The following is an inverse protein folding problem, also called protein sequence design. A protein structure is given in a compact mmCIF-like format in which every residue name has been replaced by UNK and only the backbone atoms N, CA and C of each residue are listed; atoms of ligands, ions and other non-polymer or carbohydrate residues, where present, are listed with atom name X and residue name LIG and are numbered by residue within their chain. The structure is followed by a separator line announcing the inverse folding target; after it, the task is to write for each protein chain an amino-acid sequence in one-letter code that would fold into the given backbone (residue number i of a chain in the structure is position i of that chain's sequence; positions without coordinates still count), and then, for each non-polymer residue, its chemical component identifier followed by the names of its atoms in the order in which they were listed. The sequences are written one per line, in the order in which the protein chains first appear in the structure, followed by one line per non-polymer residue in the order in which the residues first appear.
data_IF_254606491073
#
_entry.id   IF_254606491073
#
_cell.length_a   1.000
_cell.length_b   1.000
_cell.length_c   1.000
_cell.angle_alpha   90.00
_cell.angle_beta   90.00
_cell.angle_gamma   90.00
#
_symmetry.space_group_name_H-M   'P 1'
#
loop_
_entity.id
_entity.type
_entity.pdbx_description
1 polymer ?
#
# COMPACT_ATOMS: atom_id res chain seq x y z
N UNK A 1 5.05 9.17 31.10
CA UNK A 1 4.38 9.34 29.82
C UNK A 1 3.13 10.10 29.80
N UNK A 2 2.93 10.61 28.48
CA UNK A 2 1.59 11.18 28.06
C UNK A 2 0.74 10.46 27.04
N UNK A 3 -0.38 10.36 26.94
CA UNK A 3 -1.27 9.45 26.70
C UNK A 3 -2.03 10.52 25.84
N UNK A 4 -2.08 10.24 24.08
CA UNK A 4 -2.26 11.36 23.14
C UNK A 4 -3.43 10.75 22.58
N UNK A 5 -4.95 10.80 22.38
CA UNK A 5 -5.73 10.62 21.16
C UNK A 5 -5.62 11.41 20.21
N UNK A 6 -5.45 10.46 18.66
CA UNK A 6 -5.49 12.03 17.63
C UNK A 6 -6.63 11.53 17.20
N UNK A 7 -7.83 12.44 16.97
CA UNK A 7 -8.86 12.83 16.07
C UNK A 7 -8.58 13.83 15.03
N UNK A 8 -9.50 13.42 13.94
CA UNK A 8 -10.02 14.06 13.00
C UNK A 8 -11.46 14.11 12.85
N UNK A 9 -11.99 15.81 12.70
CA UNK A 9 -13.53 15.94 13.47
C UNK A 9 -13.88 15.03 14.50
N UNK A 10 -14.59 13.82 14.41
CA UNK A 10 -15.23 13.63 15.78
C UNK A 10 -14.80 11.75 15.75
N UNK A 11 -14.17 11.62 14.57
CA UNK A 11 -13.23 10.34 14.32
C UNK A 11 -11.85 10.02 15.03
N UNK A 12 -11.83 9.35 16.05
CA UNK A 12 -10.57 8.89 16.59
C UNK A 12 -9.47 7.87 15.64
N UNK A 13 -8.64 8.49 15.63
CA UNK A 13 -7.85 8.07 14.19
C UNK A 13 -6.54 6.80 15.18
N UNK A 14 -5.94 7.35 15.75
CA UNK A 14 -5.04 6.70 16.94
C UNK A 14 -4.46 7.51 18.00
N UNK A 15 -4.09 6.53 19.20
CA UNK A 15 -3.62 6.60 20.52
C UNK A 15 -2.10 6.52 20.52
N UNK A 16 -1.10 7.99 20.63
CA UNK A 16 0.39 8.07 20.91
C UNK A 16 0.84 8.08 21.86
N UNK A 17 1.74 7.35 22.64
CA UNK A 17 2.70 7.67 24.20
C UNK A 17 4.02 8.04 23.80
N UNK A 18 4.06 9.45 24.78
CA UNK A 18 5.11 10.53 24.53
C UNK A 18 5.59 11.00 26.12
N UNK A 19 7.02 11.04 25.82
CA UNK A 19 7.37 11.89 27.02
C UNK A 19 6.64 13.42 27.29
N UNK A 20 6.65 13.94 29.14
CA UNK A 20 5.69 14.65 29.08
C UNK A 20 6.85 15.67 28.38
N UNK A 21 8.21 15.49 28.59
CA UNK A 21 9.20 16.70 28.00
C UNK A 21 9.36 16.99 26.47
N UNK A 22 8.18 16.23 25.51
CA UNK A 22 8.56 16.57 23.72
C UNK A 22 7.75 17.46 23.76
N UNK A 23 8.51 18.19 23.09
CA UNK A 23 7.95 19.72 22.41
C UNK A 23 7.23 19.49 21.22
N UNK A 24 6.21 20.45 21.26
CA UNK A 24 5.08 20.22 20.55
C UNK A 24 5.08 20.44 19.35
N UNK A 25 6.47 21.07 18.59
CA UNK A 25 6.91 20.60 17.40
C UNK A 25 6.86 19.30 16.53
N UNK A 26 8.07 18.44 17.75
CA UNK A 26 8.32 17.58 17.56
C UNK A 26 7.11 16.33 17.62
N UNK A 27 6.57 16.62 18.81
CA UNK A 27 5.31 15.58 18.53
C UNK A 27 4.01 16.00 17.35
N UNK A 28 4.08 17.38 16.60
CA UNK A 28 3.07 17.26 15.40
C UNK A 28 3.96 16.65 14.54
N UNK A 29 5.00 16.72 14.50
CA UNK A 29 6.22 15.85 13.33
C UNK A 29 6.15 14.37 12.99
N UNK A 30 5.77 13.67 14.73
CA UNK A 30 5.91 13.05 15.18
C UNK A 30 4.39 12.12 14.46
N UNK A 31 3.26 12.71 15.25
CA UNK A 31 2.21 12.69 14.63
C UNK A 31 1.44 12.42 13.01
N UNK A 32 2.44 13.25 12.06
CA UNK A 32 2.77 13.38 11.04
C UNK A 32 3.50 12.66 10.43
N UNK A 33 3.99 11.82 10.70
CA UNK A 33 4.85 10.99 10.31
C UNK A 33 3.88 9.44 10.47
N UNK A 34 3.48 9.15 11.47
CA UNK A 34 2.58 7.87 11.37
C UNK A 34 1.14 7.97 10.63
N UNK A 35 0.86 9.22 10.97
CA UNK A 35 -0.78 9.17 10.10
C UNK A 35 -0.69 9.10 8.61
N UNK A 36 0.66 9.73 8.05
CA UNK A 36 1.16 9.42 6.78
C UNK A 36 1.29 7.86 6.31
N UNK A 37 2.10 7.32 7.53
CA UNK A 37 2.06 5.69 7.01
C UNK A 37 1.08 5.21 7.43
N UNK A 38 0.07 5.32 7.96
CA UNK A 38 -0.98 4.42 8.28
C UNK A 38 -2.04 5.14 6.98
N UNK A 39 -2.07 6.22 6.26
CA UNK A 39 -2.58 6.14 5.00
C UNK A 39 -1.75 5.48 4.05
N UNK A 40 -0.33 5.38 4.10
CA UNK A 40 0.30 4.17 3.05
C UNK A 40 -0.04 3.32 2.91
N UNK A 41 -0.34 2.50 4.39
CA UNK A 41 0.14 1.24 4.72
C UNK A 41 -1.56 0.82 3.83
N UNK A 42 -2.44 1.56 4.09
CA UNK A 42 -4.12 1.77 3.81
C UNK A 42 -4.05 1.52 1.96
N UNK A 43 -3.39 2.49 1.20
CA UNK A 43 -2.94 2.23 0.05
C UNK A 43 -2.21 0.99 -0.47
N UNK A 44 -1.46 0.18 0.51
CA UNK A 44 -0.68 -0.67 -0.37
C UNK A 44 -1.50 -1.67 0.23
N UNK A 45 -2.51 -2.11 1.04
CA UNK A 45 -3.46 -2.86 1.14
C UNK A 45 -3.85 -3.12 0.09
N UNK A 46 -4.85 -1.90 -0.30
CA UNK A 46 -5.68 -2.30 -1.18
C UNK A 46 -5.39 -2.21 -2.63
N UNK A 47 -3.95 -2.23 -2.96
CA UNK A 47 -2.96 -2.32 -4.34
C UNK A 47 -2.91 -4.12 -4.62
N UNK A 48 -2.42 -4.38 -2.82
CA UNK A 48 -2.12 -5.82 -2.75
C UNK A 48 -3.52 -6.66 -2.69
N UNK A 49 -5.13 -6.13 -2.79
CA UNK A 49 -5.75 -6.79 -2.49
C UNK A 49 -6.23 -6.63 -4.57
N UNK A 50 -6.25 -6.11 -4.77
CA UNK A 50 -6.28 -6.19 -6.66
C UNK A 50 -5.35 -6.94 -7.32
N UNK A 51 -3.68 -7.29 -6.84
CA UNK A 51 -2.22 -8.20 -7.30
C UNK A 51 -2.62 -8.80 -6.92
N UNK A 52 -3.32 -9.72 -5.77
CA UNK A 52 -3.81 -11.03 -5.70
C UNK A 52 -4.93 -11.30 -6.56
N UNK A 53 -5.52 -10.32 -6.94
CA UNK A 53 -6.92 -10.92 -8.29
C UNK A 53 -6.81 -11.06 -9.42
N UNK A 54 -5.63 -9.99 -9.79
CA UNK A 54 -5.32 -9.69 -11.33
C UNK A 54 -3.59 -9.82 -11.54
N UNK A 55 -3.12 -9.84 -10.80
CA UNK A 55 -1.72 -9.64 -11.55
C UNK A 55 -0.99 -8.24 -11.38
N UNK A 56 0.52 -8.08 -11.59
CA UNK A 56 0.76 -6.82 -11.90
C UNK A 56 0.24 -6.04 -12.48
N UNK A 57 0.43 -5.12 -12.21
CA UNK A 57 -0.09 -3.77 -13.30
C UNK A 57 0.79 -3.58 -14.47
N UNK A 58 -0.05 -3.06 -15.55
CA UNK A 58 0.35 -3.36 -16.97
C UNK A 58 1.04 -1.93 -17.41
N UNK A 59 1.99 -2.09 -18.32
CA UNK A 59 2.76 -0.66 -18.90
C UNK A 59 1.78 0.21 -19.00
N UNK A 60 2.45 1.97 -18.61
CA UNK A 60 0.87 2.82 -18.94
C UNK A 60 0.76 3.00 -20.24
N UNK A 61 1.46 2.48 -21.15
CA UNK A 61 1.26 2.84 -22.82
C UNK A 61 0.11 1.86 -22.98
N UNK A 62 -0.06 0.92 -22.32
CA UNK A 62 -0.97 -0.39 -22.55
C UNK A 62 -2.70 -0.40 -21.83
N UNK A 63 -2.43 0.37 -20.38
CA UNK A 63 -3.31 0.50 -19.77
C UNK A 63 -4.54 1.37 -20.38
N UNK A 64 -5.86 0.76 -20.11
CA UNK A 64 -7.12 0.88 -20.79
C UNK A 64 -7.78 0.62 -22.36
N UNK A 65 -6.09 0.38 -22.87
CA UNK A 65 -6.20 -0.28 -24.56
C UNK A 65 -7.13 -1.22 -24.30
N UNK A 66 -8.08 -1.61 -25.35
CA UNK A 66 -8.92 -3.03 -26.37
C UNK A 66 -7.48 -4.13 -26.03
N UNK A 67 -7.84 -5.11 -26.62
CA UNK A 67 -7.22 -6.42 -27.33
C UNK A 67 -7.09 -5.84 -28.26
N UNK A 68 -7.82 -6.15 -29.04
CA UNK A 68 -8.15 -5.76 -30.80
C UNK A 68 -6.34 -4.10 -30.80
N UNK A 69 -6.58 -2.97 -30.20
CA UNK A 69 -6.07 -2.26 -30.06
C UNK A 69 -4.32 -2.38 -29.84
N UNK A 70 -4.01 -3.46 -28.78
CA UNK A 70 -3.19 -3.90 -28.13
C UNK A 70 -2.19 -4.33 -29.45
N UNK A 71 -2.70 -5.49 -30.39
CA UNK A 71 -2.50 -6.32 -31.25
C UNK A 71 -1.91 -5.45 -32.42
N UNK A 72 -2.71 -4.25 -32.85
CA UNK A 72 -2.71 -3.54 -33.71
C UNK A 72 -1.42 -2.68 -33.37
N UNK A 73 -1.29 -2.06 -32.68
CA UNK A 73 -0.27 -1.20 -31.61
C UNK A 73 1.19 -2.09 -31.62
N UNK A 74 0.93 -3.74 -31.58
CA UNK A 74 1.81 -4.39 -31.48
C UNK A 74 2.79 -4.17 -29.91
N UNK A 75 2.00 -3.94 -29.00
CA UNK A 75 2.02 -3.25 -27.42
C UNK A 75 2.90 -4.89 -26.85
N UNK A 76 3.84 -5.14 -26.15
CA UNK A 76 4.47 -6.34 -25.71
C UNK A 76 4.67 -5.68 -24.14
N UNK A 77 3.84 -6.61 -23.33
CA UNK A 77 4.26 -6.78 -21.95
C UNK A 77 5.51 -7.11 -21.47
N UNK A 78 7.02 -6.62 -21.74
CA UNK A 78 8.01 -7.31 -21.68
C UNK A 78 8.05 -7.45 -19.56
N UNK A 79 7.16 -6.90 -18.55
CA UNK A 79 7.17 -7.34 -17.75
C UNK A 79 6.63 -8.16 -17.13
N UNK A 80 5.08 -8.86 -17.57
CA UNK A 80 4.93 -10.24 -17.09
C UNK A 80 5.28 -11.12 -17.92
N UNK A 81 6.67 -11.08 -17.89
CA UNK A 81 7.78 -12.42 -18.39
C UNK A 81 8.53 -12.54 -17.23
N UNK A 82 8.99 -11.24 -17.05
CA UNK A 82 9.92 -11.06 -15.55
C UNK A 82 9.47 -11.05 -14.48
N UNK A 83 8.00 -10.69 -14.06
CA UNK A 83 7.35 -10.76 -12.96
C UNK A 83 6.72 -12.04 -12.98
N UNK A 84 6.53 -12.72 -13.22
CA UNK A 84 6.06 -14.31 -12.51
C UNK A 84 6.13 -14.19 -11.71
N UNK A 85 4.74 -14.42 -10.82
CA UNK A 85 4.67 -15.34 -9.29
C UNK A 85 5.16 -16.15 -9.05
N UNK A 86 5.46 -16.67 -7.87
CA UNK A 86 5.97 -18.00 -7.20
C UNK A 86 5.28 -18.97 -7.09
N UNK A 87 5.79 -19.87 -8.01
CA UNK A 87 4.20 -21.49 -7.92
C UNK A 87 3.30 -21.15 -9.61
N UNK A 88 3.83 -20.00 -10.17
CA UNK A 88 2.81 -20.38 -11.64
C UNK A 88 1.33 -18.75 -11.13
N UNK A 89 0.82 -18.64 -12.40
CA UNK A 89 -0.26 -17.66 -12.47
C UNK A 89 -1.26 -18.57 -12.81
N UNK A 90 -2.50 -18.37 -12.22
CA UNK A 90 -3.84 -18.41 -13.03
C UNK A 90 -4.36 -17.04 -13.98
N UNK A 91 -4.87 -17.38 -14.86
CA UNK A 91 -5.27 -16.39 -16.03
C UNK A 91 -6.95 -15.80 -14.86
N UNK A 92 -7.00 -14.12 -14.57
CA UNK A 92 -8.30 -13.45 -14.36
C UNK A 92 -8.08 -12.12 -14.29
N UNK A 93 -8.78 -12.08 -15.74
CA UNK A 93 -8.64 -10.63 -16.79
C UNK A 93 -8.95 -9.73 -15.60
N UNK A 94 -8.73 -8.62 -15.86
CA UNK A 94 -9.17 -7.25 -15.27
C UNK A 94 -10.01 -6.69 -16.37
N UNK A 95 -11.24 -6.59 -15.64
CA UNK A 95 -12.29 -5.67 -16.43
C UNK A 95 -12.16 -4.20 -16.72
N UNK A 96 -11.26 -4.03 -16.24
CA UNK A 96 -10.97 -2.72 -16.72
C UNK A 96 -9.51 -2.32 -17.56
N UNK A 97 -8.72 -3.30 -17.54
CA UNK A 97 -8.11 -3.09 -18.27
C UNK A 97 -6.07 -2.60 -17.69
N UNK A 98 -6.80 -3.03 -16.53
CA UNK A 98 -5.27 -1.76 -15.38
C UNK A 98 -4.23 -2.83 -15.25
N UNK A 99 -4.50 -3.82 -15.18
CA UNK A 99 -3.64 -5.17 -14.54
C UNK A 99 -3.63 -6.45 -15.50
N UNK A 100 -2.29 -7.21 -15.92
CA UNK A 100 -2.31 -7.80 -16.83
C UNK A 100 -3.18 -9.10 -16.51
N UNK A 101 -3.64 -9.37 -15.58
CA UNK A 101 -4.42 -10.62 -15.57
C UNK A 101 -3.61 -12.08 -15.35
N UNK A 102 -2.49 -11.96 -14.90
CA UNK A 102 -1.95 -12.77 -14.35
C UNK A 102 -1.53 -12.90 -12.78
N UNK A 103 -2.48 -13.71 -12.55
CA UNK A 103 -2.79 -13.60 -10.89
C UNK A 103 -2.08 -14.57 -10.17
N UNK A 104 -1.98 -14.43 -8.68
CA UNK A 104 -0.89 -15.87 -8.53
C UNK A 104 -1.45 -17.09 -8.06
N UNK A 105 -1.22 -17.96 -8.39
CA UNK A 105 -1.54 -18.85 -7.23
C UNK A 105 -2.66 -18.69 -6.12
N UNK A 106 -3.26 -19.65 -6.03
CA UNK A 106 -4.62 -19.06 -4.76
C UNK A 106 -3.66 -19.43 -3.20
N UNK A 107 -2.74 -20.13 -3.42
CA UNK A 107 -1.87 -20.44 -2.27
C UNK A 107 -1.21 -18.87 -1.66
N UNK A 108 -0.69 -18.22 -3.07
CA UNK A 108 -0.28 -17.17 -2.90
C UNK A 108 -0.73 -15.75 -2.53
N UNK A 109 -1.94 -15.82 -3.44
CA UNK A 109 -2.58 -15.09 -2.92
C UNK A 109 -3.21 -14.91 -1.97
N UNK A 110 -3.66 -16.31 -1.10
CA UNK A 110 -4.26 -16.30 0.49
C UNK A 110 -2.81 -15.69 1.54
N UNK A 111 -1.40 -15.90 1.25
CA UNK A 111 -0.15 -15.61 1.95
C UNK A 111 -0.30 -13.52 1.66
N UNK A 112 -0.62 -13.18 0.62
CA UNK A 112 -1.34 -11.99 0.42
C UNK A 112 -2.38 -11.02 1.16
N UNK A 113 -3.23 -12.17 1.14
CA UNK A 113 -4.60 -11.44 1.73
C UNK A 113 -4.72 -11.49 3.17
N UNK A 114 -3.75 -12.72 3.73
CA UNK A 114 -3.45 -12.89 5.32
C UNK A 114 -2.60 -11.49 5.64
N UNK A 115 -1.56 -11.52 4.91
CA UNK A 115 -0.43 -10.82 5.37
C UNK A 115 -1.06 -9.04 5.27
N UNK A 116 -2.04 -8.87 4.29
CA UNK A 116 -3.04 -7.57 4.59
C UNK A 116 -3.56 -7.46 5.94
N UNK A 117 -4.58 -8.51 5.90
CA UNK A 117 -5.36 -8.47 6.82
C UNK A 117 -4.83 -8.51 8.14
N UNK A 118 -3.73 -9.20 8.67
CA UNK A 118 -2.58 -9.04 9.36
C UNK A 118 -2.09 -7.38 10.07
N UNK A 119 -1.60 -6.80 8.98
CA UNK A 119 -1.12 -5.21 9.02
C UNK A 119 -2.45 -4.41 8.85
N UNK A 120 -3.56 -4.74 8.35
CA UNK A 120 -5.25 -3.57 8.74
C UNK A 120 -5.05 -3.66 9.99
N UNK A 121 -5.22 -5.20 10.76
CA UNK A 121 -5.61 -5.17 12.13
C UNK A 121 -4.65 -4.53 13.49
N UNK A 122 -2.91 -4.24 12.69
CA UNK A 122 -1.86 -3.47 13.27
C UNK A 122 -2.22 -2.32 13.45
N UNK A 123 -2.74 -1.50 12.13
CA UNK A 123 -3.48 -0.46 12.36
C UNK A 123 -4.65 0.08 12.06
N UNK A 124 -5.41 -0.44 12.76
CA UNK A 124 -6.99 -0.76 12.84
C UNK A 124 -7.36 0.85 14.06
N UNK A 125 -8.37 1.53 13.36
CA UNK A 125 -8.98 2.68 14.67
C UNK A 125 -9.22 2.20 15.73
N UNK A 126 -9.97 0.97 15.98
CA UNK A 126 -10.37 -0.35 17.31
C UNK A 126 -9.35 0.37 18.06
N UNK A 127 -7.88 0.12 17.86
CA UNK A 127 -6.84 0.17 18.58
C UNK A 127 -6.99 1.38 19.58
N UNK A 128 -7.82 2.24 19.52
CA UNK A 128 -7.65 3.35 20.66
C UNK A 128 -8.64 3.12 21.84
N UNK A 129 -9.88 1.89 21.33
CA UNK A 129 -11.20 1.21 22.33
C UNK A 129 -10.01 0.49 22.95
N UNK A 130 -9.02 -0.18 22.42
CA UNK A 130 -8.44 -1.12 23.55
C UNK A 130 -7.27 -0.74 24.41
N UNK A 131 -7.07 0.62 24.06
CA UNK A 131 -5.65 1.42 24.93
C UNK A 131 -4.51 0.97 24.35
N UNK A 132 -4.35 0.76 23.22
CA UNK A 132 -3.08 0.46 22.44
C UNK A 132 -2.74 1.66 21.59
N UNK A 133 -1.37 1.96 22.11
CA UNK A 133 -0.75 3.01 21.39
C UNK A 133 -0.03 2.58 19.60
N UNK A 134 -0.19 3.35 19.26
CA UNK A 134 0.65 3.25 18.08
C UNK A 134 1.62 4.26 17.85
N UNK A 135 2.87 3.23 17.46
CA UNK A 135 4.04 4.25 17.82
C UNK A 135 4.56 3.81 15.79
N UNK A 136 5.65 4.60 15.79
CA UNK A 136 6.89 4.42 14.47
C UNK A 136 6.96 3.17 13.87
N UNK A 137 7.33 2.45 15.19
CA UNK A 137 7.79 0.93 14.89
C UNK A 137 6.74 0.62 14.58
N UNK A 138 5.60 0.27 14.80
CA UNK A 138 4.33 -0.51 14.24
C UNK A 138 3.94 -0.21 12.77
N UNK A 139 4.02 1.12 12.72
CA UNK A 139 3.52 1.23 11.38
C UNK A 139 5.26 1.11 10.44
N UNK A 140 5.93 0.76 10.88
CA UNK A 140 7.13 0.30 9.80
C UNK A 140 7.32 -1.13 10.09
N UNK A 141 6.53 -1.39 11.02
CA UNK A 141 6.49 -3.18 11.10
C UNK A 141 5.69 -3.87 10.29
N UNK A 142 4.32 -2.75 10.30
CA UNK A 142 3.41 -3.05 8.61
C UNK A 142 3.77 -3.08 7.56
N UNK A 143 4.70 -2.22 7.61
CA UNK A 143 5.06 -1.60 5.94
C UNK A 143 6.04 -3.09 5.50
N UNK A 144 7.15 -3.15 6.85
CA UNK A 144 7.85 -4.63 6.18
C UNK A 144 7.35 -5.96 5.92
N UNK A 145 6.39 -6.60 6.90
CA UNK A 145 5.21 -7.44 6.72
C UNK A 145 4.79 -7.36 5.24
N UNK A 146 4.41 -5.99 4.87
CA UNK A 146 3.92 -5.95 3.48
C UNK A 146 4.74 -6.56 1.89
N UNK A 147 5.89 -5.55 2.50
CA UNK A 147 6.67 -5.64 1.90
C UNK A 147 7.00 -7.16 1.60
N UNK A 148 7.48 -7.98 2.51
CA UNK A 148 8.24 -9.34 2.63
C UNK A 148 7.01 -10.53 1.88
N UNK A 149 6.35 -9.94 2.30
CA UNK A 149 4.64 -10.59 1.36
C UNK A 149 4.80 -10.75 -0.23
N UNK A 150 5.05 -9.28 -0.34
CA UNK A 150 5.62 -8.82 -1.94
C UNK A 150 6.49 -9.71 -2.32
N UNK A 151 7.92 -9.58 -1.65
CA UNK A 151 8.92 -10.44 -2.32
C UNK A 151 8.71 -12.10 -2.19
N UNK A 152 8.25 -12.43 -0.99
CA UNK A 152 7.65 -13.95 -1.15
C UNK A 152 6.88 -14.10 -2.96
N UNK A 153 5.59 -13.63 -2.91
CA UNK A 153 5.17 -13.61 -4.28
C UNK A 153 5.65 -13.62 -5.06
N UNK A 154 6.17 -12.14 -5.15
CA UNK A 154 7.34 -11.61 -6.26
C UNK A 154 8.50 -11.59 -6.51
N UNK A 155 9.95 -12.83 -6.26
CA UNK A 155 11.04 -12.62 -6.41
C UNK A 155 11.80 -11.96 -7.18
N UNK A 156 11.34 -11.68 -8.42
CA UNK A 156 11.67 -10.95 -9.06
C UNK A 156 11.53 -9.17 -9.19
N UNK A 157 10.68 -9.42 -7.95
CA UNK A 157 9.72 -7.63 -7.96
C UNK A 157 8.64 -7.44 -8.83
N UNK A 158 8.35 -6.31 -8.32
CA UNK A 158 7.02 -5.85 -9.09
C UNK A 158 7.36 -5.00 -9.92
N UNK A 159 7.16 -4.46 -11.31
CA UNK A 159 7.65 -3.04 -12.22
C UNK A 159 7.12 -2.32 -11.58
N UNK A 160 8.72 -1.53 -12.21
CA UNK A 160 8.86 0.22 -11.35
C UNK A 160 7.76 0.60 -11.67
N UNK A 161 7.08 0.80 -12.50
CA UNK A 161 5.36 1.67 -12.53
C UNK A 161 4.22 1.16 -12.10
N UNK A 162 4.53 -0.17 -10.95
CA UNK A 162 3.93 -0.94 -10.33
C UNK A 162 3.02 0.57 -8.96
N UNK A 163 2.13 0.91 -8.76
CA UNK A 163 1.79 1.48 -7.37
C UNK A 163 2.26 0.67 -6.18
N UNK A 164 2.20 -0.17 -6.05
CA UNK A 164 2.63 -1.10 -4.93
C UNK A 164 4.23 -0.72 -4.93
N UNK A 165 5.13 -0.81 -5.94
CA UNK A 165 6.87 -0.54 -5.71
C UNK A 165 6.86 1.16 -5.71
N UNK A 166 6.18 1.43 -5.92
CA UNK A 166 6.30 3.36 -5.97
C UNK A 166 5.99 3.76 -4.28
N UNK A 167 4.86 3.12 -3.97
CA UNK A 167 4.87 3.22 -2.23
C UNK A 167 5.91 2.96 -1.86
N UNK A 168 6.38 1.89 -1.89
CA UNK A 168 7.52 0.94 -0.84
C UNK A 168 8.75 1.63 -1.27
N UNK A 169 9.51 2.30 -2.26
CA UNK A 169 10.05 3.19 -2.65
C UNK A 169 9.92 5.09 -2.49
N UNK A 170 8.90 5.06 -1.34
CA UNK A 170 8.37 6.92 -1.84
C UNK A 170 8.49 7.28 -3.10
N UNK A 171 8.64 7.28 -3.81
CA UNK A 171 8.30 7.63 -5.28
C UNK A 171 6.52 7.99 -5.84
N UNK A 172 5.90 7.96 -4.64
CA UNK A 172 4.38 7.94 -4.91
C UNK A 172 4.43 9.49 -5.53
N UNK A 173 3.21 9.78 -6.69
CA UNK A 173 3.10 10.66 -6.95
C UNK A 173 1.51 11.48 -6.36
N UNK A 174 1.36 11.93 -5.22
CA UNK A 174 0.15 12.44 -4.58
C UNK A 174 -0.39 13.68 -5.26
N UNK A 175 -0.04 14.00 -6.54
CA UNK A 175 -0.63 15.56 -7.39
C UNK A 175 -1.57 14.91 -7.90
N UNK A 176 -3.34 15.93 -7.27
CA UNK A 176 -4.29 15.78 -8.04
C UNK A 176 -5.07 14.66 -7.38
N UNK A 177 -4.34 13.71 -6.55
CA UNK A 177 -5.53 12.80 -6.04
C UNK A 177 -5.71 13.29 -4.33
N UNK A 178 -7.45 13.00 -4.35
CA UNK A 178 -7.98 13.43 -2.69
C UNK A 178 -7.27 12.92 -2.03
N UNK A 179 -6.25 12.22 -1.93
CA UNK A 179 -5.39 11.94 -0.92
C UNK A 179 -4.70 13.09 -0.02
N UNK A 180 -4.10 13.69 -1.12
CA UNK A 180 -3.64 15.44 -1.13
C UNK A 180 -4.43 15.82 0.41
N UNK A 181 -5.92 15.78 0.36
CA UNK A 181 -6.51 16.67 1.08
C UNK A 181 -6.22 15.89 2.92
N UNK A 182 -5.86 14.67 2.51
CA UNK A 182 -5.78 13.87 4.05
C UNK A 182 -4.04 14.28 4.43
N UNK A 183 -2.81 14.22 3.18
CA UNK A 183 -1.78 14.11 3.61
C UNK A 183 -1.56 16.33 3.27
N UNK A 184 -2.71 16.43 4.76
CA UNK A 184 -1.88 18.31 4.70
C UNK A 184 -1.24 18.57 5.65
N UNK A 185 -0.07 17.37 6.12
CA UNK A 185 0.70 17.79 6.88
C UNK A 185 2.44 18.02 6.51
N UNK A 186 2.78 17.46 4.39
CA UNK A 186 3.76 17.61 4.32
C UNK A 186 4.12 18.70 3.67
N UNK A 187 3.15 19.72 3.52
CA UNK A 187 3.84 21.17 2.87
C UNK A 187 4.22 22.39 3.53
N UNK A 188 4.45 22.17 5.10
CA UNK A 188 4.82 23.16 5.78
C UNK A 188 6.41 22.97 6.18
N UNK A 189 7.35 23.38 4.55
CA UNK A 189 8.60 23.76 4.48
C UNK A 189 8.73 24.47 3.37
#
# INVERSE_FOLDING_TARGET
MVRLVIKRADVAQFLIEVPGSTSIDELITLVCEIYNGYLKIGRICAEIDELSKHGVTLPPNMQGLSEDQVVDLKLKDEWGDKCIPSGGYIECKDEIGRRNGRAPCEKMAEVLKRTVDEAKQLINRDLVNRDRCMNKATVNEALMMLRGAVTIVYPMGLPPYDPIKKELDNEEDLSGTQVRLSVSCVYYR
#
